data_IF_071679894388
#
_entry.id   IF_071679894388
#
_cell.length_a   1.000
_cell.length_b   1.000
_cell.length_c   1.000
_cell.angle_alpha   90.00
_cell.angle_beta   90.00
_cell.angle_gamma   90.00
#
_symmetry.space_group_name_H-M   'P 1'
#
loop_
_entity.id
_entity.type
_entity.pdbx_description
1 polymer ?
#
# COMPACT_ATOMS: atom_id res chain seq x y z
N UNK A 1 -19.41 0.37 -38.07
CA UNK A 1 -19.92 0.77 -36.65
C UNK A 1 -18.50 1.12 -35.72
N UNK A 2 -18.40 1.47 -35.00
CA UNK A 2 -17.02 1.07 -34.10
C UNK A 2 -17.44 -0.04 -33.16
N UNK A 3 -17.17 -1.50 -33.23
CA UNK A 3 -17.62 -1.92 -31.85
C UNK A 3 -16.66 -2.16 -31.09
N UNK A 4 -16.10 -1.15 -30.46
CA UNK A 4 -15.23 -1.13 -29.17
C UNK A 4 -16.21 -1.82 -27.95
N UNK A 5 -14.79 -2.85 -27.22
CA UNK A 5 -15.60 -3.88 -26.15
C UNK A 5 -16.03 -2.34 -24.94
N UNK A 6 -15.17 -1.62 -25.17
CA UNK A 6 -14.99 -0.14 -24.32
C UNK A 6 -15.68 0.76 -24.64
N UNK A 7 -16.32 1.00 -25.64
CA UNK A 7 -17.96 1.34 -26.04
C UNK A 7 -18.75 0.86 -25.18
N UNK A 8 -19.16 -0.72 -25.62
CA UNK A 8 -19.89 -1.30 -25.34
C UNK A 8 -20.27 -1.40 -23.55
N UNK A 9 -19.00 -1.77 -23.06
CA UNK A 9 -19.13 -1.56 -21.52
C UNK A 9 -19.38 -0.42 -20.96
N UNK A 10 -19.06 1.04 -21.45
CA UNK A 10 -19.90 2.17 -21.13
C UNK A 10 -21.14 2.73 -21.35
N UNK A 11 -21.83 1.93 -22.38
CA UNK A 11 -23.17 2.38 -23.01
C UNK A 11 -24.15 1.28 -22.09
N UNK A 12 -23.47 0.05 -21.50
CA UNK A 12 -24.10 -0.60 -20.65
C UNK A 12 -24.02 -0.60 -19.34
N UNK A 13 -22.59 0.24 -18.44
CA UNK A 13 -22.62 0.97 -17.23
C UNK A 13 -23.28 2.47 -17.39
N UNK A 14 -23.83 3.10 -18.35
CA UNK A 14 -24.38 4.38 -18.60
C UNK A 14 -26.27 3.51 -18.41
N UNK A 15 -26.41 2.57 -18.83
CA UNK A 15 -27.79 1.94 -19.07
C UNK A 15 -28.07 1.28 -17.79
N UNK A 16 -26.88 1.05 -16.53
CA UNK A 16 -27.21 0.50 -15.34
C UNK A 16 -28.04 1.32 -14.69
N UNK A 17 -26.66 2.13 -14.68
CA UNK A 17 -27.47 3.75 -14.02
C UNK A 17 -28.20 4.44 -14.15
N UNK A 18 -28.77 4.34 -15.55
CA UNK A 18 -29.90 4.74 -16.25
C UNK A 18 -31.19 4.01 -15.23
N UNK A 19 -31.27 3.02 -15.43
CA UNK A 19 -32.36 1.81 -14.92
C UNK A 19 -32.40 1.89 -13.16
N UNK A 20 -31.25 2.69 -12.30
CA UNK A 20 -31.21 2.85 -11.14
C UNK A 20 -32.83 4.26 -10.77
N UNK A 21 -33.12 4.74 -11.77
CA UNK A 21 -33.94 5.52 -11.60
C UNK A 21 -35.21 5.84 -12.76
N UNK A 22 -35.95 5.38 -12.79
CA UNK A 22 -37.06 5.50 -13.53
C UNK A 22 -37.29 6.71 -14.34
N UNK A 23 -37.66 7.38 -15.93
CA UNK A 23 -37.42 8.15 -16.13
C UNK A 23 -38.68 9.32 -15.62
N UNK A 24 -39.74 8.78 -14.96
CA UNK A 24 -40.83 9.27 -14.22
C UNK A 24 -40.17 10.04 -12.94
N UNK A 25 -39.33 8.99 -12.26
CA UNK A 25 -39.16 9.96 -10.88
C UNK A 25 -37.46 10.81 -11.63
N UNK A 26 -36.76 10.98 -12.62
CA UNK A 26 -35.60 11.65 -13.05
C UNK A 26 -36.41 12.90 -13.23
N UNK A 27 -37.39 13.00 -13.64
CA UNK A 27 -38.12 14.01 -14.30
C UNK A 27 -38.68 14.85 -13.12
N UNK A 28 -38.83 14.28 -12.37
CA UNK A 28 -38.84 15.00 -10.30
C UNK A 28 -38.15 15.21 -9.95
N UNK A 29 -36.99 14.15 -9.74
CA UNK A 29 -35.79 14.53 -8.98
C UNK A 29 -35.01 15.92 -10.30
N UNK A 30 -35.22 16.40 -11.38
CA UNK A 30 -34.94 17.51 -12.22
C UNK A 30 -33.42 16.53 -12.86
N UNK A 31 -33.18 15.25 -12.57
CA UNK A 31 -31.94 14.65 -13.18
C UNK A 31 -31.70 14.76 -14.10
N UNK A 32 -32.03 15.44 -15.23
CA UNK A 32 -31.42 15.75 -16.52
C UNK A 32 -29.86 15.22 -16.87
N UNK A 33 -29.81 14.87 -17.54
CA UNK A 33 -28.19 14.18 -17.70
C UNK A 33 -27.13 14.85 -17.76
N UNK A 34 -27.32 16.18 -17.36
CA UNK A 34 -25.82 17.60 -17.14
C UNK A 34 -25.73 17.00 -16.00
N UNK A 35 -24.54 16.71 -15.50
CA UNK A 35 -24.08 16.76 -14.12
C UNK A 35 -24.72 18.00 -13.45
N UNK A 36 -25.07 17.91 -12.03
CA UNK A 36 -25.85 19.07 -11.30
C UNK A 36 -24.62 19.94 -11.19
N UNK A 37 -23.59 19.58 -11.34
CA UNK A 37 -22.33 20.65 -11.20
C UNK A 37 -21.79 21.26 -12.55
N UNK A 38 -21.44 22.18 -12.33
CA UNK A 38 -20.33 22.98 -13.35
C UNK A 38 -19.11 23.00 -13.30
N UNK A 39 -18.54 23.44 -13.87
CA UNK A 39 -16.78 23.51 -13.72
C UNK A 39 -16.62 24.33 -12.46
N UNK A 40 -17.09 25.87 -12.55
CA UNK A 40 -16.97 26.53 -11.59
C UNK A 40 -17.58 26.22 -10.17
N UNK A 41 -18.70 25.27 -9.93
CA UNK A 41 -18.64 24.52 -8.56
C UNK A 41 -17.89 23.56 -8.27
N UNK A 42 -17.22 23.32 -8.65
CA UNK A 42 -15.87 22.52 -8.52
C UNK A 42 -14.93 23.21 -8.18
N UNK A 43 -14.58 24.43 -8.75
CA UNK A 43 -13.35 25.26 -8.33
C UNK A 43 -13.81 26.31 -6.89
N UNK A 44 -15.39 26.21 -7.50
CA UNK A 44 -15.47 27.06 -5.77
C UNK A 44 -15.43 26.02 -4.71
N UNK A 45 -15.80 24.79 -4.81
CA UNK A 45 -15.71 23.76 -3.48
C UNK A 45 -14.14 23.73 -3.33
N UNK A 46 -13.48 23.54 -3.89
CA UNK A 46 -11.83 23.43 -4.28
C UNK A 46 -11.23 24.46 -3.23
N UNK A 47 -11.85 25.81 -3.58
CA UNK A 47 -11.23 27.33 -2.81
C UNK A 47 -11.68 27.31 -2.04
N UNK A 48 -13.01 26.46 -1.03
CA UNK A 48 -13.52 26.22 0.41
C UNK A 48 -12.54 25.67 1.28
N UNK A 49 -11.58 24.50 0.82
CA UNK A 49 -10.72 23.87 1.28
C UNK A 49 -9.67 24.49 1.85
N UNK A 50 -9.09 24.44 3.06
CA UNK A 50 -8.09 25.13 3.34
C UNK A 50 -6.58 24.27 2.91
N UNK A 51 -5.99 24.58 2.09
CA UNK A 51 -4.81 24.18 1.27
C UNK A 51 -3.65 24.18 2.14
N UNK A 52 -3.56 25.28 3.57
CA UNK A 52 -2.30 25.12 4.35
C UNK A 52 -2.09 23.91 5.62
N UNK A 53 -3.18 23.58 5.72
CA UNK A 53 -3.31 22.26 6.28
C UNK A 53 -2.43 21.06 5.83
N UNK A 54 -1.64 20.37 6.67
CA UNK A 54 -0.58 19.44 6.22
C UNK A 54 -1.34 18.30 6.31
N UNK A 55 -1.15 17.02 5.59
CA UNK A 55 -1.74 15.54 6.09
C UNK A 55 -0.91 14.60 6.26
N UNK A 56 -1.49 14.46 7.41
CA UNK A 56 -0.46 13.29 8.78
C UNK A 56 -0.71 12.11 7.74
N UNK A 57 -0.04 11.39 7.74
CA UNK A 57 -0.49 9.98 6.60
C UNK A 57 0.73 8.76 7.60
N UNK A 58 -0.25 6.96 7.68
CA UNK A 58 0.68 6.22 7.93
C UNK A 58 0.49 5.30 7.13
N UNK A 59 1.84 5.22 6.41
CA UNK A 59 1.71 4.09 5.42
C UNK A 59 2.24 2.65 5.68
N UNK A 60 1.51 2.37 5.34
CA UNK A 60 1.36 0.88 5.76
C UNK A 60 1.93 -0.14 4.85
N UNK A 61 3.34 -0.64 5.52
CA UNK A 61 4.56 -1.57 5.32
C UNK A 61 4.28 -2.39 4.00
N UNK A 62 2.94 -2.96 4.25
CA UNK A 62 2.21 -4.08 3.01
C UNK A 62 2.19 -3.35 1.33
N UNK A 63 1.94 -1.67 2.43
CA UNK A 63 2.56 -0.70 0.06
C UNK A 63 3.60 -1.15 -0.46
N UNK A 64 4.50 -1.74 0.12
CA UNK A 64 6.46 -2.60 -0.44
C UNK A 64 5.30 -3.84 -1.25
N UNK A 65 4.83 -4.35 -0.68
CA UNK A 65 3.94 -5.92 -1.32
C UNK A 65 3.86 -5.04 -3.14
N UNK A 66 3.71 -3.99 -3.56
CA UNK A 66 3.82 -3.17 -5.14
C UNK A 66 5.01 -3.81 -5.58
N UNK A 67 5.91 -4.33 -4.81
CA UNK A 67 7.03 -4.69 -5.58
C UNK A 67 7.37 -5.68 -5.90
N UNK A 68 6.64 -6.75 -5.19
CA UNK A 68 6.36 -8.14 -5.47
C UNK A 68 6.05 -8.36 -7.33
N UNK A 69 5.21 -7.22 -7.53
CA UNK A 69 4.54 -7.04 -8.88
C UNK A 69 5.78 -6.97 -9.75
N UNK A 70 7.07 -6.10 -9.21
CA UNK A 70 8.01 -6.27 -10.12
C UNK A 70 9.08 -7.16 -10.56
N UNK A 71 9.37 -8.03 -11.65
CA UNK A 71 9.87 -9.11 -12.17
C UNK A 71 11.64 -9.04 -12.13
N UNK A 72 11.93 -7.38 -12.62
CA UNK A 72 13.45 -6.97 -12.75
C UNK A 72 13.32 -6.26 -11.77
N UNK A 73 14.80 -5.50 -11.34
CA UNK A 73 15.81 -4.43 -10.53
C UNK A 73 14.83 -2.95 -10.94
N UNK A 74 14.90 -3.29 -12.47
CA UNK A 74 14.61 -2.22 -13.41
C UNK A 74 13.16 -1.61 -13.15
N UNK A 75 11.92 -2.41 -12.60
CA UNK A 75 10.60 -2.24 -12.27
C UNK A 75 10.85 -2.12 -10.65
N UNK A 76 11.39 -2.59 -10.15
CA UNK A 76 11.46 -1.95 -8.74
C UNK A 76 11.86 -0.72 -8.53
N UNK A 77 13.03 -0.08 -9.07
CA UNK A 77 13.08 1.48 -9.16
C UNK A 77 12.10 2.25 -9.67
N UNK A 78 11.66 2.02 -10.81
CA UNK A 78 10.40 2.55 -11.19
C UNK A 78 9.04 2.31 -10.05
N UNK A 79 8.75 1.17 -9.33
CA UNK A 79 7.82 1.31 -8.66
C UNK A 79 8.38 1.97 -7.38
N UNK A 80 9.51 2.34 -7.04
CA UNK A 80 9.55 3.33 -5.79
C UNK A 80 8.68 4.69 -5.89
N UNK A 81 9.15 5.02 -7.09
CA UNK A 81 8.35 6.57 -7.53
C UNK A 81 6.85 6.16 -7.57
N UNK A 82 6.43 5.26 -7.94
CA UNK A 82 4.44 4.90 -8.11
C UNK A 82 4.35 4.87 -6.11
N UNK A 83 5.34 4.20 -5.42
CA UNK A 83 5.18 4.01 -3.41
C UNK A 83 4.58 6.03 -3.44
N UNK A 84 5.61 6.70 -3.40
CA UNK A 84 5.67 8.08 -2.87
C UNK A 84 4.34 8.70 -4.01
N UNK A 85 3.96 8.87 -5.34
CA UNK A 85 2.93 8.86 -5.81
C UNK A 85 1.59 8.19 -5.02
N UNK A 86 1.67 7.28 -4.55
CA UNK A 86 0.49 6.93 -3.73
C UNK A 86 0.60 7.55 -2.33
N UNK A 87 1.56 7.66 -1.98
CA UNK A 87 1.23 8.97 -0.43
C UNK A 87 0.80 9.96 -0.82
N UNK A 88 1.41 10.22 -1.83
CA UNK A 88 0.66 11.91 -2.31
C UNK A 88 -0.39 11.93 -2.30
N UNK A 89 -0.93 10.94 -3.33
CA UNK A 89 -1.87 11.09 -3.74
C UNK A 89 -3.29 10.67 -2.47
N UNK A 90 -2.92 10.04 -1.44
CA UNK A 90 -3.57 9.74 -0.66
C UNK A 90 -3.71 11.02 0.42
N UNK A 91 -2.55 11.70 0.71
CA UNK A 91 -2.75 13.14 1.43
C UNK A 91 -3.38 14.23 0.28
N UNK A 92 -3.35 14.32 -0.68
CA UNK A 92 -4.40 15.15 -1.85
C UNK A 92 -6.15 14.51 -1.43
N UNK A 93 -6.20 13.17 -1.31
CA UNK A 93 -7.70 13.16 -0.89
C UNK A 93 -7.77 13.03 0.13
N UNK A 94 -6.89 13.26 1.76
CA UNK A 94 -7.45 13.27 2.54
C UNK A 94 -7.67 14.78 3.06
N UNK A 95 -7.15 15.80 2.50
CA UNK A 95 -7.06 17.17 2.02
C UNK A 95 -8.01 17.65 1.41
N UNK A 96 -8.44 16.76 0.68
CA UNK A 96 -10.12 17.28 -0.34
C UNK A 96 -11.14 16.60 0.64
N UNK A 97 -10.81 15.51 1.62
CA UNK A 97 -11.87 15.49 2.67
C UNK A 97 -12.04 16.04 3.84
N UNK A 98 -11.03 16.91 3.83
CA UNK A 98 -10.58 17.70 5.81
C UNK A 98 -11.87 17.70 6.48
N UNK A 99 -12.90 17.89 5.78
CA UNK A 99 -13.97 18.60 6.49
C UNK A 99 -14.91 17.57 7.18
N UNK A 100 -14.49 16.40 7.07
CA UNK A 100 -14.99 14.63 7.29
C UNK A 100 -13.59 13.72 8.31
N UNK A 101 -12.97 14.54 8.70
CA UNK A 101 -11.28 13.89 8.56
C UNK A 101 -11.13 14.10 10.55
N UNK A 102 -10.51 13.23 10.75
CA UNK A 102 -9.92 13.67 12.15
C UNK A 102 -8.70 14.84 12.23
N UNK A 103 -9.15 15.92 12.39
CA UNK A 103 -8.15 17.05 12.31
C UNK A 103 -7.69 17.45 13.67
N UNK A 104 -5.96 17.30 13.95
CA UNK A 104 -5.28 17.75 15.29
C UNK A 104 -4.59 19.05 14.80
N UNK A 105 -4.59 19.50 16.00
CA UNK A 105 -4.15 21.11 16.25
C UNK A 105 -2.93 20.92 17.11
N UNK A 106 -2.04 21.23 16.74
CA UNK A 106 -0.45 21.57 17.46
C UNK A 106 -0.49 22.72 17.92
N UNK A 107 -0.09 23.98 18.97
CA UNK A 107 -0.04 25.45 18.59
C UNK A 107 -0.69 25.74 17.74
N UNK A 108 -0.61 26.61 16.82
CA UNK A 108 -1.00 27.33 15.77
C UNK A 108 -0.86 26.31 13.94
N UNK A 109 -0.23 25.37 14.61
CA UNK A 109 -0.32 24.41 13.07
C UNK A 109 -1.58 23.19 13.19
N UNK A 110 -1.96 23.04 11.87
CA UNK A 110 -3.32 22.41 12.11
C UNK A 110 -2.93 21.04 10.68
N UNK A 111 -3.38 20.07 11.34
CA UNK A 111 -3.17 18.84 10.77
C UNK A 111 -4.37 18.08 10.47
N UNK A 112 -4.64 17.30 8.95
CA UNK A 112 -5.58 16.38 9.01
C UNK A 112 -5.19 14.96 8.36
N UNK A 113 -5.79 14.49 9.41
CA UNK A 113 -5.52 12.57 9.50
C UNK A 113 -5.72 12.10 8.11
N UNK A 114 -4.67 11.41 7.26
CA UNK A 114 -5.42 10.13 6.29
C UNK A 114 -5.99 9.44 6.90
N UNK A 115 -6.76 8.36 5.97
CA UNK A 115 -7.71 7.22 6.90
C UNK A 115 -7.16 6.28 6.02
N UNK A 116 -7.69 5.03 5.87
CA UNK A 116 -6.98 3.68 5.17
C UNK A 116 -8.27 4.12 3.87
N UNK A 117 -9.29 4.34 3.88
CA UNK A 117 -9.79 4.49 2.39
C UNK A 117 -8.75 5.30 1.94
N UNK A 118 -8.23 6.64 1.57
CA UNK A 118 -7.42 7.52 0.92
C UNK A 118 -6.42 6.50 0.16
N UNK A 119 -5.85 5.80 1.18
CA UNK A 119 -4.61 5.01 0.53
C UNK A 119 -5.25 3.81 -0.59
N UNK A 120 -6.45 3.24 -0.36
CA UNK A 120 -7.20 2.45 -1.13
C UNK A 120 -7.85 3.31 -2.60
N UNK A 121 -8.57 4.21 -2.39
CA UNK A 121 -8.84 5.13 -3.86
C UNK A 121 -7.65 5.76 -4.36
N UNK A 122 -6.20 5.95 -3.60
CA UNK A 122 -5.28 6.77 -4.22
C UNK A 122 -4.95 5.02 -5.30
N UNK A 123 -4.85 3.70 -4.68
CA UNK A 123 -4.12 2.67 -5.47
C UNK A 123 -5.20 2.48 -6.64
N UNK A 124 -6.58 2.66 -6.41
CA UNK A 124 -7.64 2.34 -7.57
C UNK A 124 -7.37 3.53 -8.82
N UNK A 125 -6.97 4.52 -8.20
CA UNK A 125 -6.83 5.42 -9.27
C UNK A 125 -5.69 5.63 -9.96
N UNK A 126 -4.92 5.14 -8.85
CA UNK A 126 -3.17 4.73 -9.62
C UNK A 126 -2.65 3.57 -10.26
N UNK A 127 -3.78 2.73 -10.28
CA UNK A 127 -4.02 1.16 -10.80
C UNK A 127 -3.48 0.71 -11.88
N UNK A 128 -4.07 1.58 -12.94
CA UNK A 128 -3.37 1.39 -14.17
C UNK A 128 -2.16 2.07 -14.95
N UNK A 129 -1.91 3.17 -14.03
CA UNK A 129 -0.73 3.46 -14.61
C UNK A 129 0.53 2.83 -13.59
N UNK A 130 0.79 1.98 -12.62
CA UNK A 130 1.26 1.45 -11.89
C UNK A 130 1.40 -0.14 -12.69
N UNK A 131 0.11 -0.60 -13.43
CA UNK A 131 0.34 -1.86 -13.91
C UNK A 131 1.40 -1.30 -15.50
N UNK A 132 0.83 -0.08 -16.22
CA UNK A 132 1.54 0.41 -17.56
C UNK A 132 3.45 0.03 -16.81
N UNK A 133 3.59 0.37 -16.34
CA UNK A 133 4.84 0.62 -15.53
C UNK A 133 5.62 -0.76 -15.16
N UNK A 134 4.85 -1.61 -14.75
CA UNK A 134 5.25 -3.10 -14.00
C UNK A 134 4.91 -4.03 -15.79
N UNK A 135 3.85 -4.04 -16.13
CA UNK A 135 3.52 -4.60 -17.26
C UNK A 135 4.23 -3.75 -18.80
N UNK A 136 5.49 -3.18 -18.55
CA UNK A 136 6.54 -2.71 -20.32
C UNK A 136 6.33 -3.55 -21.00
N UNK A 137 5.53 -4.85 -21.18
CA UNK A 137 4.92 -5.74 -22.08
C UNK A 137 4.04 -4.94 -23.42
N UNK A 138 5.40 -4.96 -23.96
CA UNK A 138 4.51 -4.65 -25.93
C UNK A 138 3.66 -5.58 -26.15
N UNK A 139 2.74 -4.75 -26.81
CA UNK A 139 1.67 -5.48 -26.87
C UNK A 139 1.57 -6.59 -28.10
N UNK A 140 2.56 -6.93 -28.82
CA UNK A 140 2.93 -8.19 -29.34
C UNK A 140 3.55 -9.18 -27.90
N UNK A 141 4.22 -8.69 -27.32
CA UNK A 141 4.03 -10.20 -25.71
C UNK A 141 3.24 -10.03 -25.24
N UNK A 142 2.13 -9.23 -24.53
CA UNK A 142 1.05 -9.64 -24.12
C UNK A 142 -0.05 -10.51 -25.58
N UNK A 143 0.18 -10.72 -26.56
CA UNK A 143 -0.56 -11.57 -27.51
C UNK A 143 0.56 -12.60 -27.46
N UNK A 144 1.66 -13.16 -27.12
CA UNK A 144 1.90 -14.04 -26.84
C UNK A 144 1.90 -14.69 -25.45
N UNK A 145 2.17 -14.14 -24.54
CA UNK A 145 1.35 -14.67 -23.07
C UNK A 145 0.05 -14.90 -23.12
N UNK A 146 -1.13 -14.52 -23.85
CA UNK A 146 -2.20 -15.28 -24.31
C UNK A 146 -2.42 -16.37 -24.89
N UNK A 147 -1.29 -16.81 -25.45
CA UNK A 147 -1.22 -17.91 -26.22
C UNK A 147 -1.18 -19.03 -25.20
N UNK A 148 -0.33 -18.67 -23.95
CA UNK A 148 0.17 -19.68 -22.89
C UNK A 148 -1.21 -19.89 -22.47
N UNK A 149 -2.22 -18.92 -21.96
CA UNK A 149 -3.24 -19.33 -21.31
C UNK A 149 -4.10 -20.91 -21.69
N UNK A 150 -4.16 -20.74 -22.77
CA UNK A 150 -4.27 -22.36 -23.51
C UNK A 150 -3.53 -23.86 -23.69
N UNK A 151 -2.02 -22.71 -23.68
CA UNK A 151 -0.85 -24.03 -24.13
C UNK A 151 0.10 -24.29 -23.07
N UNK A 152 0.34 -25.13 -22.51
CA UNK A 152 1.16 -25.52 -21.05
C UNK A 152 2.75 -24.93 -21.54
N UNK A 153 3.04 -25.34 -22.94
CA UNK A 153 4.28 -24.99 -23.36
C UNK A 153 3.94 -25.07 -24.96
N UNK A 154 4.91 -23.86 -25.10
CA UNK A 154 5.08 -23.29 -27.03
C UNK A 154 6.70 -23.42 -27.45
N UNK A 155 6.93 -23.66 -28.76
CA UNK A 155 8.20 -23.02 -29.35
C UNK A 155 7.65 -22.21 -30.39
N UNK A 156 9.06 -21.27 -30.90
CA UNK A 156 9.07 -20.17 -31.57
C UNK A 156 8.41 -20.40 -32.75
N UNK A 157 8.06 -21.95 -33.15
CA UNK A 157 7.24 -21.78 -34.44
C UNK A 157 5.92 -22.30 -34.36
N UNK A 158 5.33 -22.77 -32.67
CA UNK A 158 4.10 -22.82 -32.46
C UNK A 158 3.44 -21.17 -32.34
N UNK A 159 4.23 -20.43 -32.19
CA UNK A 159 3.86 -18.71 -31.94
C UNK A 159 3.76 -17.89 -33.11
N UNK A 160 4.81 -18.33 -33.71
CA UNK A 160 5.10 -17.61 -35.02
C UNK A 160 3.27 -18.79 -36.52
N UNK A 161 3.34 -19.44 -35.54
CA UNK A 161 2.14 -20.31 -36.47
C UNK A 161 0.91 -19.70 -36.04
N UNK A 162 0.61 -19.13 -34.36
CA UNK A 162 -0.59 -18.96 -34.34
C UNK A 162 -0.58 -17.31 -34.42
N UNK A 163 0.58 -16.57 -34.01
CA UNK A 163 0.03 -15.18 -34.24
C UNK A 163 0.27 -14.63 -35.86
N UNK A 164 0.68 -15.65 -36.80
CA UNK A 164 0.75 -15.32 -38.55
C UNK A 164 1.87 -14.37 -38.64
N UNK A 165 3.03 -14.59 -37.41
CA UNK A 165 4.08 -13.50 -37.66
C UNK A 165 6.14 -14.54 -38.01
N UNK A 166 7.10 -13.86 -38.14
CA UNK A 166 7.81 -14.68 -38.50
C UNK A 166 8.16 -15.50 -37.32
N UNK A 167 9.38 -16.52 -37.41
CA UNK A 167 9.61 -16.99 -36.42
C UNK A 167 10.71 -16.50 -36.04
N UNK A 168 11.36 -15.60 -36.57
CA UNK A 168 12.53 -14.56 -35.92
C UNK A 168 11.88 -13.54 -35.03
N UNK A 169 10.69 -13.17 -35.83
CA UNK A 169 9.92 -12.58 -34.47
C UNK A 169 8.86 -12.73 -33.36
N UNK A 170 8.68 -14.13 -33.72
CA UNK A 170 8.16 -15.06 -32.42
C UNK A 170 9.31 -15.18 -31.30
N UNK A 171 10.34 -15.57 -31.81
CA UNK A 171 11.38 -16.05 -30.93
C UNK A 171 12.46 -14.46 -30.22
N UNK A 172 12.14 -13.45 -30.39
CA UNK A 172 12.92 -12.30 -30.26
C UNK A 172 11.47 -12.18 -29.19
N UNK A 173 10.24 -12.39 -29.24
CA UNK A 173 9.17 -11.95 -28.55
C UNK A 173 9.41 -12.53 -27.06
N UNK A 174 9.28 -13.87 -27.37
CA UNK A 174 9.74 -15.25 -26.46
C UNK A 174 11.00 -14.94 -25.49
N UNK A 175 11.70 -14.32 -26.26
CA UNK A 175 13.04 -14.54 -25.67
C UNK A 175 13.03 -12.90 -24.43
N UNK A 176 12.60 -11.97 -25.41
CA UNK A 176 12.19 -10.95 -24.38
C UNK A 176 11.22 -11.01 -23.07
N UNK A 177 10.44 -12.39 -23.39
CA UNK A 177 9.45 -12.41 -22.09
C UNK A 177 10.34 -13.42 -21.22
N UNK A 178 11.32 -14.22 -21.79
CA UNK A 178 11.69 -15.28 -20.95
C UNK A 178 12.97 -13.93 -19.83
N UNK A 179 13.49 -13.26 -20.12
CA UNK A 179 14.75 -12.56 -20.08
C UNK A 179 13.57 -11.83 -18.76
N UNK A 180 12.48 -11.38 -18.94
CA UNK A 180 11.64 -10.73 -18.30
C UNK A 180 10.57 -11.63 -17.17
N UNK A 181 11.61 -12.48 -17.41
CA UNK A 181 10.86 -13.60 -16.25
C UNK A 181 9.45 -13.96 -16.11
N UNK A 182 8.62 -13.49 -17.35
CA UNK A 182 7.28 -14.27 -17.73
C UNK A 182 7.49 -16.02 -18.30
N UNK A 183 8.63 -16.10 -18.54
CA UNK A 183 8.45 -17.36 -19.50
C UNK A 183 9.67 -17.92 -18.36
N UNK A 184 9.82 -19.52 -18.31
CA UNK A 184 10.96 -20.39 -18.44
C UNK A 184 11.45 -21.04 -19.99
N UNK A 185 12.86 -20.76 -20.32
CA UNK A 185 13.32 -21.29 -21.51
C UNK A 185 14.09 -22.54 -21.00
N UNK A 186 13.56 -23.70 -21.81
CA UNK A 186 14.02 -25.22 -21.50
C UNK A 186 14.91 -25.30 -22.73
N UNK A 187 15.91 -25.69 -22.47
CA UNK A 187 16.80 -25.80 -23.35
C UNK A 187 17.13 -27.76 -23.77
N UNK A 188 16.81 -28.31 -22.95
CA UNK A 188 16.88 -29.59 -23.06
C UNK A 188 16.63 -30.11 -24.19
N UNK A 189 15.78 -29.90 -24.89
CA UNK A 189 15.66 -30.27 -26.66
C UNK A 189 16.24 -29.48 -27.53
N UNK A 190 16.22 -30.30 -28.83
CA UNK A 190 17.07 -29.26 -30.07
C UNK A 190 16.41 -27.76 -30.17
N UNK A 191 14.98 -27.78 -29.71
CA UNK A 191 13.59 -26.64 -30.31
C UNK A 191 13.28 -26.26 -28.79
N UNK A 192 13.84 -24.96 -28.69
CA UNK A 192 13.58 -24.30 -27.04
C UNK A 192 12.05 -24.50 -27.31
N UNK A 193 12.02 -24.80 -26.03
CA UNK A 193 10.35 -24.70 -25.45
C UNK A 193 10.66 -23.83 -24.47
N UNK A 194 9.45 -23.02 -24.54
CA UNK A 194 9.26 -21.92 -23.48
C UNK A 194 7.94 -22.61 -22.70
N UNK A 195 8.08 -21.98 -20.73
CA UNK A 195 6.70 -22.55 -20.00
C UNK A 195 6.62 -21.44 -19.52
N UNK A 196 4.94 -21.33 -19.15
CA UNK A 196 5.03 -19.88 -17.84
C UNK A 196 5.45 -20.09 -16.84
N UNK A 197 6.38 -18.73 -16.24
CA UNK A 197 7.05 -19.24 -15.21
C UNK A 197 6.13 -18.33 -13.59
N UNK A 198 5.54 -17.39 -14.07
CA UNK A 198 4.42 -16.81 -13.21
C UNK A 198 2.82 -16.93 -14.00
N UNK A 199 1.87 -17.35 -13.53
CA UNK A 199 0.71 -16.56 -14.05
C UNK A 199 0.77 -15.79 -13.51
N UNK A 200 0.17 -14.66 -14.47
CA UNK A 200 -0.18 -13.13 -14.35
C UNK A 200 0.47 -12.63 -12.83
N UNK A 201 1.17 -11.54 -12.58
CA UNK A 201 1.31 -10.20 -11.56
C UNK A 201 0.61 -10.40 -10.86
N UNK A 202 0.49 -11.06 -9.62
CA UNK A 202 -0.56 -11.31 -8.74
C UNK A 202 -1.71 -10.10 -8.34
N UNK A 203 -2.49 -9.97 -9.17
CA UNK A 203 -3.11 -8.56 -9.06
C UNK A 203 -4.17 -8.46 -7.26
N UNK A 204 -4.31 -9.83 -6.87
CA UNK A 204 -4.66 -10.06 -5.58
C UNK A 204 -3.98 -9.70 -4.44
N UNK A 205 -2.77 -9.02 -4.84
CA UNK A 205 -1.80 -8.48 -3.58
C UNK A 205 -2.80 -7.25 -3.45
N UNK A 206 -3.29 -6.07 -4.14
CA UNK A 206 -3.74 -4.52 -4.03
C UNK A 206 -4.72 -4.97 -3.59
N UNK A 207 -5.89 -6.14 -3.82
CA UNK A 207 -6.98 -6.23 -3.10
C UNK A 207 -7.09 -6.92 -1.68
N UNK A 208 -6.10 -7.53 -1.10
CA UNK A 208 -5.49 -7.77 0.12
C UNK A 208 -5.49 -6.75 1.16
N UNK A 209 -4.64 -5.45 0.51
CA UNK A 209 -4.10 -4.69 1.02
C UNK A 209 -4.98 -4.20 1.46
N UNK A 210 -6.54 -3.66 1.04
CA UNK A 210 -7.42 -3.18 2.39
C UNK A 210 -7.77 -3.66 3.51
N UNK A 211 -7.27 -4.67 3.72
CA UNK A 211 -7.85 -5.07 5.40
C UNK A 211 -6.69 -4.78 6.19
N UNK A 212 -5.51 -4.93 5.44
CA UNK A 212 -3.83 -5.13 6.47
C UNK A 212 -3.76 -3.48 6.81
N UNK A 213 -4.21 -2.38 5.58
CA UNK A 213 -4.13 -1.05 5.92
C UNK A 213 -4.96 -0.47 7.04
N UNK A 214 -6.03 -1.29 7.41
CA UNK A 214 -6.91 -0.86 8.41
C UNK A 214 -6.51 -0.61 9.58
N UNK A 215 -6.18 -1.70 10.10
CA UNK A 215 -5.56 -2.73 11.36
C UNK A 215 -4.44 -1.55 11.47
N UNK A 216 -3.17 -1.58 10.38
CA UNK A 216 -1.99 -0.74 10.60
C UNK A 216 -2.25 0.27 11.17
N UNK A 217 -3.27 1.07 10.82
CA UNK A 217 -3.62 2.67 10.69
C UNK A 217 -4.28 2.56 11.95
N UNK A 218 -4.92 1.95 12.47
CA UNK A 218 -5.23 2.20 13.64
C UNK A 218 -4.68 2.43 14.91
N UNK A 219 -3.20 1.03 14.57
CA UNK A 219 -2.82 0.97 15.62
C UNK A 219 -1.59 2.37 15.78
N UNK A 220 -1.28 2.78 14.58
CA UNK A 220 -0.42 3.86 14.62
C UNK A 220 -0.95 4.62 14.24
N UNK A 221 -2.24 5.40 14.55
CA UNK A 221 -2.86 6.31 15.24
C UNK A 221 -2.78 6.56 16.39
N UNK A 222 -3.25 5.54 17.10
CA UNK A 222 -3.41 4.75 18.51
C UNK A 222 -1.90 5.61 19.09
N UNK A 223 -0.99 4.88 18.87
CA UNK A 223 0.46 5.29 19.04
C UNK A 223 0.95 6.86 18.75
N UNK A 224 0.65 7.08 17.95
CA UNK A 224 0.72 8.21 17.57
C UNK A 224 0.24 9.50 18.48
N UNK A 225 -1.20 9.37 18.20
CA UNK A 225 -1.65 10.25 19.32
C UNK A 225 -1.14 10.20 20.54
N UNK A 226 -1.34 9.01 20.98
CA UNK A 226 -0.53 8.59 23.04
C UNK A 226 1.01 9.31 23.05
N UNK A 227 1.74 9.24 21.58
CA UNK A 227 2.55 9.84 22.11
C UNK A 227 2.83 11.45 22.00
N UNK A 228 2.10 12.20 20.92
CA UNK A 228 2.01 13.31 21.23
C UNK A 228 0.94 14.00 22.52
N UNK A 229 0.48 13.47 22.98
CA UNK A 229 -0.25 14.07 23.86
C UNK A 229 0.83 13.61 25.59
N UNK A 230 1.29 12.80 25.60
CA UNK A 230 2.49 12.73 26.21
C UNK A 230 3.72 13.34 25.95
N UNK A 231 4.21 13.65 24.80
CA UNK A 231 5.37 14.27 24.47
C UNK A 231 5.03 16.02 24.68
N UNK A 232 3.59 16.61 23.96
CA UNK A 232 3.58 18.00 24.62
C UNK A 232 3.09 18.62 25.69
N UNK A 233 2.07 17.61 26.58
CA UNK A 233 1.89 17.82 28.19
C UNK A 233 3.55 17.99 28.62
N UNK A 234 4.12 17.36 28.47
CA UNK A 234 6.02 17.82 29.04
C UNK A 234 6.23 19.10 28.60
N UNK A 235 5.96 19.59 27.45
CA UNK A 235 6.38 20.63 26.93
C UNK A 235 5.45 21.84 27.19
N UNK A 236 4.67 21.68 27.63
CA UNK A 236 3.55 23.09 28.00
C UNK A 236 3.01 23.37 26.52
N UNK A 237 2.95 22.44 25.25
CA UNK A 237 2.31 22.65 24.18
C UNK A 237 0.81 22.55 24.25
N UNK A 238 -0.10 23.28 23.86
CA UNK A 238 -1.36 22.91 23.48
C UNK A 238 -1.50 22.41 22.58
N UNK A 239 -2.35 20.97 22.43
CA UNK A 239 -3.11 20.39 21.50
C UNK A 239 -4.95 19.76 21.69
N UNK A 240 -5.18 20.14 20.53
CA UNK A 240 -6.54 20.02 20.60
C UNK A 240 -7.00 19.23 19.39
N UNK A 241 -8.12 17.91 19.33
CA UNK A 241 -8.60 17.46 18.21
C UNK A 241 -9.78 17.68 18.04
N UNK A 242 -10.02 17.93 16.34
CA UNK A 242 -11.46 18.20 15.56
C UNK A 242 -12.18 16.49 15.33
N UNK A 243 -13.34 16.59 16.21
CA UNK A 243 -14.17 15.25 15.84
C UNK A 243 -14.98 15.64 14.96
N UNK A 244 -15.17 14.90 13.68
CA UNK A 244 -15.87 15.65 12.21
C UNK A 244 -16.64 14.81 12.81
N UNK A 245 -17.57 13.90 13.45
CA UNK A 245 -18.80 13.42 13.99
C UNK A 245 -19.96 14.57 14.45
N UNK A 246 -18.87 15.43 15.50
CA UNK A 246 -19.56 16.23 16.61
C UNK A 246 -19.09 18.08 15.99
N UNK A 247 -18.31 17.98 15.30
CA UNK A 247 -18.18 18.73 14.55
C UNK A 247 -17.46 20.07 15.72
N UNK A 248 -17.01 19.73 16.79
CA UNK A 248 -16.12 20.22 17.73
C UNK A 248 -15.25 20.22 17.65
N UNK A 249 -14.25 21.28 18.82
CA UNK A 249 -12.75 20.84 19.31
C UNK A 249 -12.78 20.49 20.51
N UNK A 250 -11.71 19.60 20.64
CA UNK A 250 -11.82 18.58 22.50
C UNK A 250 -10.38 19.09 22.71
N UNK A 251 -10.40 18.88 23.88
CA UNK A 251 -8.59 18.59 24.61
C UNK A 251 -8.54 17.42 24.59
N UNK A 252 -7.25 16.88 24.58
CA UNK A 252 -6.98 15.40 24.42
C UNK A 252 -7.04 14.95 25.77
N UNK A 253 -7.75 13.95 25.61
CA UNK A 253 -8.10 13.01 26.99
C UNK A 253 -7.88 11.46 26.42
N UNK A 254 -7.87 10.07 27.10
CA UNK A 254 -7.70 9.09 26.98
C UNK A 254 -9.21 8.60 26.23
N UNK A 255 -10.30 9.50 27.15
CA UNK A 255 -11.72 8.34 26.56
C UNK A 255 -11.83 9.25 24.91
N UNK A 256 -11.70 10.35 24.60
CA UNK A 256 -11.95 10.80 23.45
C UNK A 256 -10.75 10.22 22.23
N UNK A 257 -9.51 9.88 22.77
CA UNK A 257 -8.61 8.76 21.55
C UNK A 257 -9.15 7.62 21.81
N UNK A 258 -9.61 7.11 22.41
CA UNK A 258 -10.69 5.73 22.28
C UNK A 258 -11.97 6.24 21.68
N UNK A 259 -12.61 6.68 21.01
CA UNK A 259 -13.64 7.43 20.84
C UNK A 259 -12.96 7.79 19.54
N UNK A 260 -12.13 8.10 18.94
CA UNK A 260 -11.91 8.61 17.58
C UNK A 260 -11.00 7.43 16.73
N UNK A 261 -10.97 6.54 17.46
CA UNK A 261 -10.51 5.22 17.43
C UNK A 261 -11.48 4.05 17.49
N UNK A 262 -12.87 4.20 17.66
CA UNK A 262 -14.00 3.69 17.40
C UNK A 262 -14.25 3.71 16.30
N UNK A 263 -14.45 2.74 15.29
CA UNK A 263 -15.43 2.75 13.68
C UNK A 263 -16.15 3.74 13.80
N UNK A 264 -16.60 4.88 13.76
CA UNK A 264 -17.93 5.49 13.43
C UNK A 264 -18.78 5.30 12.43
N UNK A 265 -18.19 3.87 11.98
CA UNK A 265 -19.54 3.33 10.70
C UNK A 265 -18.97 1.64 11.04
N UNK A 266 -20.05 1.23 10.97
CA UNK A 266 -20.29 0.03 10.78
C UNK A 266 -19.61 -0.64 9.89
N UNK A 267 -18.29 -0.76 9.05
CA UNK A 267 -17.65 -0.94 7.94
C UNK A 267 -18.33 -2.30 7.27
N UNK A 268 -18.63 -1.69 5.92
CA UNK A 268 -19.49 -3.21 5.22
C UNK A 268 -19.19 -4.39 6.13
N UNK A 269 -20.19 -4.96 6.50
CA UNK A 269 -20.67 -5.99 6.71
C UNK A 269 -20.58 -6.62 5.48
N UNK A 270 -19.26 -7.15 4.87
CA UNK A 270 -18.81 -7.79 4.12
C UNK A 270 -19.74 -9.23 4.21
N UNK A 271 -20.85 -9.60 3.58
CA UNK A 271 -21.48 -11.14 3.93
C UNK A 271 -20.50 -12.41 3.30
N UNK A 272 -19.62 -12.83 4.03
CA UNK A 272 -19.65 -13.82 3.80
C UNK A 272 -19.19 -14.36 2.40
N UNK A 273 -17.81 -14.22 1.96
CA UNK A 273 -17.48 -15.06 0.83
C UNK A 273 -16.52 -15.82 1.70
N UNK A 274 -17.58 -17.57 1.75
CA UNK A 274 -16.77 -18.67 2.20
C UNK A 274 -15.82 -19.05 1.14
N UNK A 275 -14.89 -19.13 1.66
CA UNK A 275 -13.63 -20.04 0.94
C UNK A 275 -13.10 -20.66 2.05
N UNK A 276 -13.18 -22.00 2.54
CA UNK A 276 -13.05 -22.43 3.45
C UNK A 276 -12.08 -23.42 2.93
N UNK A 277 -10.47 -23.81 2.50
CA UNK A 277 -10.50 -25.11 2.50
C UNK A 277 -10.62 -25.91 3.97
N UNK A 278 -10.46 -26.88 3.50
CA UNK A 278 -10.27 -28.18 4.45
C UNK A 278 -9.10 -28.21 4.67
N UNK A 279 -8.17 -28.28 5.74
CA UNK A 279 -7.24 -28.87 6.41
C UNK A 279 -7.13 -29.72 7.42
N UNK A 280 -7.10 -31.08 7.28
CA UNK A 280 -6.75 -32.13 8.24
C UNK A 280 -6.18 -31.82 9.72
N UNK A 281 -7.08 -31.95 10.07
CA UNK A 281 -5.94 -32.37 11.97
C UNK A 281 -5.33 -33.02 11.58
N UNK A 282 -3.64 -32.72 12.54
CA UNK A 282 -3.31 -33.08 13.56
C UNK A 282 -2.81 -32.50 14.61
N UNK A 283 -2.47 -32.91 15.77
CA UNK A 283 -2.44 -32.69 16.96
C UNK A 283 -1.07 -32.69 17.24
N UNK A 284 -1.01 -32.04 18.43
CA UNK A 284 -0.13 -31.68 19.69
C UNK A 284 1.28 -30.98 19.51
N UNK A 285 1.62 -29.82 20.22
CA UNK A 285 1.59 -29.86 21.66
C UNK A 285 2.05 -28.47 22.40
N UNK A 286 1.24 -28.36 23.30
CA UNK A 286 1.42 -27.17 23.64
C UNK A 286 2.84 -26.23 24.67
N UNK A 287 2.85 -25.23 24.14
CA UNK A 287 3.84 -24.29 25.28
C UNK A 287 3.10 -23.01 25.35
N UNK A 288 2.94 -22.77 26.51
CA UNK A 288 2.64 -21.64 27.11
C UNK A 288 3.97 -21.23 27.90
N UNK A 289 3.95 -19.54 26.81
CA UNK A 289 4.85 -19.11 27.45
C UNK A 289 4.11 -18.00 28.05
N UNK A 290 3.79 -17.50 29.43
CA UNK A 290 3.65 -16.47 30.53
C UNK A 290 4.88 -15.72 30.18
N UNK A 291 5.18 -14.69 29.88
CA UNK A 291 5.63 -13.47 30.06
C UNK A 291 5.50 -12.86 31.44
N UNK A 292 6.33 -12.94 32.06
CA UNK A 292 6.84 -12.36 33.43
C UNK A 292 7.23 -10.67 33.09
N UNK A 293 6.31 -10.02 33.62
CA UNK A 293 6.92 -8.64 33.47
C UNK A 293 7.94 -7.67 34.39
N UNK A 294 9.06 -8.48 34.39
CA UNK A 294 9.81 -7.72 35.60
C UNK A 294 11.57 -7.83 34.91
N UNK A 295 11.94 -7.83 33.40
CA UNK A 295 13.32 -7.53 33.07
C UNK A 295 13.49 -7.09 31.42
N UNK A 296 12.41 -6.00 31.29
CA UNK A 296 12.64 -5.44 30.50
C UNK A 296 13.48 -3.75 30.45
N UNK A 297 14.35 -3.61 31.58
CA UNK A 297 15.52 -2.22 31.22
C UNK A 297 16.00 -2.20 29.89
N UNK A 298 15.30 -1.62 29.14
CA UNK A 298 16.44 -0.76 27.53
C UNK A 298 17.23 -0.37 28.35
N UNK A 299 18.42 -0.74 28.32
CA UNK A 299 19.84 -0.95 28.62
C UNK A 299 19.96 0.62 27.47
N UNK A 300 20.24 1.47 28.00
CA UNK A 300 20.60 2.29 26.51
C UNK A 300 21.58 1.81 26.19
N UNK A 301 22.12 1.30 25.30
CA UNK A 301 23.80 0.77 25.08
C UNK A 301 24.54 2.01 24.42
N UNK A 302 25.32 2.41 24.73
CA UNK A 302 26.17 3.10 23.86
C UNK A 302 26.13 3.39 22.89
N UNK A 303 25.82 3.36 21.30
CA UNK A 303 26.36 3.21 19.95
C UNK A 303 27.77 2.39 19.39
N UNK A 304 28.75 2.94 20.58
CA UNK A 304 30.33 2.66 20.54
C UNK A 304 30.49 0.66 20.86
N UNK A 305 29.40 0.05 21.43
CA UNK A 305 29.20 -1.24 21.51
C UNK A 305 28.37 -2.00 20.34
N UNK A 306 28.32 -1.76 19.61
CA UNK A 306 27.62 -2.46 18.13
C UNK A 306 29.17 -2.87 17.45
N UNK A 307 29.37 -3.90 17.16
CA UNK A 307 30.59 -4.47 16.39
C UNK A 307 30.48 -4.20 14.66
N UNK A 308 29.00 -4.77 14.29
CA UNK A 308 28.86 -4.42 12.95
C UNK A 308 26.96 -4.13 13.05
N UNK A 309 26.74 -2.97 11.54
CA UNK A 309 25.43 -2.96 11.47
C UNK A 309 24.55 -3.19 9.99
N UNK A 310 24.15 -4.25 9.40
CA UNK A 310 23.85 -4.40 8.29
C UNK A 310 22.43 -4.22 8.19
N UNK A 311 21.80 -4.02 6.91
CA UNK A 311 20.74 -4.46 6.59
C UNK A 311 19.92 -6.28 6.98
N UNK A 312 18.40 -6.02 7.17
CA UNK A 312 18.42 -7.37 7.20
C UNK A 312 17.23 -7.49 6.02
N UNK A 313 17.48 -8.60 5.10
CA UNK A 313 16.50 -8.73 3.65
C UNK A 313 15.14 -9.56 4.25
N UNK A 314 15.46 -9.86 5.38
CA UNK A 314 13.78 -10.60 5.49
C UNK A 314 12.87 -10.45 6.49
N UNK A 315 13.34 -8.88 6.85
CA UNK A 315 12.29 -8.20 7.72
C UNK A 315 12.42 -7.16 8.14
N UNK A 316 11.28 -6.16 7.68
CA UNK A 316 11.08 -4.99 7.92
C UNK A 316 9.75 -4.59 8.89
N UNK A 317 10.27 -4.60 10.03
CA UNK A 317 9.19 -4.49 11.06
C UNK A 317 9.49 -3.34 12.42
N UNK A 318 8.04 -3.39 13.40
CA UNK A 318 8.00 -2.67 14.94
C UNK A 318 9.06 -3.27 15.24
N UNK A 319 10.20 -2.96 16.01
CA UNK A 319 11.15 -2.97 16.91
C UNK A 319 11.65 -2.30 17.78
N UNK A 320 11.69 -2.48 19.16
CA UNK A 320 12.43 -2.09 19.88
C UNK A 320 13.96 -1.52 19.85
N UNK A 321 14.58 -0.43 19.26
CA UNK A 321 15.85 -0.08 18.61
C UNK A 321 16.36 -0.48 20.43
N UNK A 322 17.81 -0.93 20.32
CA UNK A 322 18.89 -1.16 21.23
C UNK A 322 19.43 0.03 21.97
N UNK A 323 19.47 1.13 20.79
CA UNK A 323 20.14 2.46 21.48
C UNK A 323 19.20 2.83 21.79
N UNK A 324 18.51 3.52 21.51
CA UNK A 324 17.09 5.38 22.46
C UNK A 324 16.35 4.14 22.86
N UNK A 325 15.91 3.03 22.93
CA UNK A 325 15.05 2.05 23.93
C UNK A 325 13.80 2.34 22.95
N UNK A 326 13.32 3.44 22.14
CA UNK A 326 12.09 3.42 21.17
C UNK A 326 11.46 2.60 20.30
N UNK A 327 10.24 1.85 20.01
CA UNK A 327 9.32 1.31 19.13
C UNK A 327 10.00 1.72 18.07
N UNK A 328 10.32 1.23 16.82
CA UNK A 328 10.44 2.64 15.58
C UNK A 328 10.51 1.17 14.23
N UNK A 329 10.14 1.57 12.99
CA UNK A 329 9.89 0.54 12.17
C UNK A 329 11.34 0.58 11.13
N UNK A 330 12.01 -0.84 11.05
CA UNK A 330 13.23 -0.97 10.83
C UNK A 330 13.56 -1.99 10.69
N UNK A 331 14.55 -2.14 9.67
CA UNK A 331 15.45 -3.42 8.64
C UNK A 331 16.31 -3.95 9.37
N UNK A 332 17.18 -2.65 10.19
CA UNK A 332 18.64 -2.56 10.64
C UNK A 332 18.58 -3.76 12.14
N UNK A 333 19.64 -4.35 11.39
CA UNK A 333 20.09 -5.05 12.83
C UNK A 333 21.68 -4.82 12.98
N UNK A 334 21.67 -4.90 14.38
CA UNK A 334 23.03 -4.15 15.06
C UNK A 334 23.65 -5.81 15.20
N UNK A 335 24.57 -6.30 15.01
CA UNK A 335 25.89 -7.38 16.36
C UNK A 335 26.58 -6.62 17.46
N UNK A 336 26.65 -6.93 18.44
CA UNK A 336 27.26 -6.76 19.65
C UNK A 336 28.37 -7.45 19.64
N UNK A 337 29.53 -6.86 20.21
CA UNK A 337 31.09 -7.93 20.56
C UNK A 337 30.22 -8.91 20.85
N UNK A 338 28.99 -8.84 21.98
CA UNK A 338 29.11 -10.55 22.29
C UNK A 338 27.93 -11.78 21.23
N UNK A 339 28.04 -10.77 19.97
CA UNK A 339 27.51 -11.77 18.98
C UNK A 339 26.24 -11.64 18.98
N UNK A 340 25.38 -10.97 19.99
CA UNK A 340 24.08 -10.57 20.18
C UNK A 340 23.52 -9.77 18.84
N UNK A 341 22.51 -10.59 18.24
CA UNK A 341 21.37 -9.53 17.48
C UNK A 341 20.34 -8.47 17.78
N UNK A 342 20.94 -7.33 17.65
CA UNK A 342 19.49 -6.28 18.10
C UNK A 342 19.21 -5.60 16.92
N UNK A 343 17.76 -5.20 17.32
CA UNK A 343 17.42 -3.88 16.38
C UNK A 343 17.90 -2.76 16.47
N UNK A 344 18.08 -2.18 15.45
CA UNK A 344 18.55 -0.40 15.42
C UNK A 344 17.60 0.46 14.53
N UNK A 345 17.27 1.65 15.02
CA UNK A 345 15.95 2.42 13.99
C UNK A 345 17.54 3.29 13.39
N UNK A 346 16.71 3.76 12.09
CA UNK A 346 17.47 4.56 11.42
C UNK A 346 18.34 5.69 11.62
N UNK A 347 18.21 6.42 12.75
CA UNK A 347 18.72 8.02 13.26
C UNK A 347 19.66 6.96 14.16
N UNK A 348 19.38 6.11 15.13
CA UNK A 348 20.43 5.62 15.90
C UNK A 348 21.74 4.59 14.76
N UNK A 349 21.21 4.14 13.71
CA UNK A 349 22.58 3.60 12.41
C UNK A 349 23.57 4.92 12.01
N UNK A 350 22.80 5.79 11.79
CA UNK A 350 23.49 7.21 11.10
C UNK A 350 24.23 7.73 12.25
N UNK A 351 23.56 7.75 13.44
CA UNK A 351 24.71 8.17 14.50
C UNK A 351 26.06 7.02 14.52
N UNK A 352 25.75 5.59 14.79
CA UNK A 352 26.54 4.78 14.64
C UNK A 352 27.61 5.07 13.37
N UNK A 353 27.07 5.36 12.23
CA UNK A 353 28.05 5.44 10.60
C UNK A 353 28.91 6.50 11.10
N UNK A 354 28.84 7.54 11.60
CA UNK A 354 28.82 8.96 12.16
C UNK A 354 30.37 9.02 13.14
N UNK A 355 30.14 7.95 13.69
CA UNK A 355 31.43 7.53 15.05
C UNK A 355 32.53 6.58 14.19
N UNK A 356 31.58 5.94 13.22
CA UNK A 356 32.86 5.20 12.72
C UNK A 356 33.77 5.80 11.91
N UNK A 357 33.19 6.58 11.28
CA UNK A 357 33.75 7.81 10.29
C UNK A 357 34.72 8.90 11.07
N UNK A 358 34.86 8.71 12.20
CA UNK A 358 35.71 9.75 13.05
C UNK A 358 34.52 10.80 13.01
N UNK A 359 33.54 11.41 12.85
CA UNK A 359 32.63 12.59 12.50
C UNK A 359 32.26 12.50 13.81
N UNK A 360 32.69 13.30 15.13
CA UNK A 360 32.68 13.10 16.26
C UNK A 360 32.25 14.48 16.87
#
# INVERSE_FOLDING_TARGET
>A
MNHSTQLTKRVMAKKMRDAAYPESLRKLLGLNSNLPFKEEDFQNALRLLDWKLEAVSFTPTELLKILDLAVKREQEVALRTHIEKIIHFARVLALLKQRKRLRVKVNDHEYVVAEPEDFVKALDILHTSIIETVSRVEKRQEEVLKLFETNASLTKNDVASKLKVSTTTAWRALRTLAQSGYLKEDTSSKTYRYELLQEKPNHHCILQLQRSISLFHRNNLANWLRNIISSFHTKGTRVEFYNPADGSWSQPDEAIINRLLTPSTPMYNDETMHLTPKLGSDSQTEENNHCNSERQRCLRQNPANFKAVYWSDSFYGWHPCAACGQTKLTSWQAETFKDEKVWLCEDCKEAWMKQQAGET
#
